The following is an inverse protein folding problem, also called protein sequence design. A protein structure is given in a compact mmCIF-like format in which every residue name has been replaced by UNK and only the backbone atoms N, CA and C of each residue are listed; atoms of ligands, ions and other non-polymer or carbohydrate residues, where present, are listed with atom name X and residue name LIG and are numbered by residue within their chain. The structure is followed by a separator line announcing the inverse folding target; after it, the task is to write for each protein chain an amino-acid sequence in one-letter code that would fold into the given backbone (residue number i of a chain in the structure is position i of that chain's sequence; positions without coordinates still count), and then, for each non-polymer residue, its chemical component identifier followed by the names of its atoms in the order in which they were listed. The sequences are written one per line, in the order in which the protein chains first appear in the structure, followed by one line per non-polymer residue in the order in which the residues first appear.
data_IF_655275639430
#
_entry.id   IF_655275639430
#
_cell.length_a   1.000
_cell.length_b   1.000
_cell.length_c   1.000
_cell.angle_alpha   90.00
_cell.angle_beta   90.00
_cell.angle_gamma   90.00
#
_symmetry.space_group_name_H-M   'P 1'
#
loop_
_entity.id
_entity.type
_entity.pdbx_description
1 polymer ?
#
# COMPACT_ATOMS: atom_id res chain seq x y z
N UNK A 1 34.57 35.21 12.46
CA UNK A 1 33.88 34.64 11.92
C UNK A 1 33.47 33.41 11.05
N UNK A 2 33.51 32.58 11.22
CA UNK A 2 33.56 31.35 10.19
C UNK A 2 32.18 32.03 9.09
N UNK A 3 32.51 32.39 7.68
CA UNK A 3 31.89 32.35 6.75
C UNK A 3 31.44 31.57 5.80
N UNK A 4 30.15 31.10 6.36
CA UNK A 4 29.73 30.05 5.45
C UNK A 4 29.53 29.97 4.12
N UNK A 5 30.54 28.97 3.48
CA UNK A 5 30.79 28.46 2.08
C UNK A 5 29.00 28.25 1.58
N UNK A 6 28.23 29.10 1.38
CA UNK A 6 26.96 28.63 0.33
C UNK A 6 27.02 29.78 -0.82
N UNK A 7 26.79 28.77 -2.00
CA UNK A 7 26.68 29.76 -3.03
C UNK A 7 24.94 28.67 -3.76
N UNK A 8 24.54 29.56 -4.76
CA UNK A 8 23.43 28.95 -5.30
C UNK A 8 23.10 27.47 -5.59
N UNK A 9 24.33 26.83 -5.72
CA UNK A 9 24.28 25.62 -6.31
C UNK A 9 25.47 24.74 -5.14
N UNK A 10 25.59 24.78 -4.37
CA UNK A 10 26.29 24.01 -3.55
C UNK A 10 26.34 24.78 -2.20
N UNK A 11 26.86 23.87 -1.01
CA UNK A 11 26.88 24.48 0.41
C UNK A 11 28.46 23.18 1.06
N UNK A 12 29.40 23.86 1.33
CA UNK A 12 30.28 23.12 1.81
C UNK A 12 29.78 22.54 3.21
N UNK A 13 29.70 21.54 3.62
CA UNK A 13 29.71 20.75 5.02
C UNK A 13 31.36 20.25 5.67
N UNK A 14 31.55 20.46 6.85
CA UNK A 14 32.38 19.69 7.41
C UNK A 14 32.15 18.92 8.01
N UNK A 15 33.05 17.39 7.44
CA UNK A 15 32.91 16.65 8.69
C UNK A 15 34.27 15.33 8.21
N UNK A 16 34.36 15.08 9.57
CA UNK A 16 35.77 14.26 9.97
C UNK A 16 35.40 13.03 9.41
N UNK A 17 36.26 11.86 9.38
CA UNK A 17 35.98 10.91 8.42
C UNK A 17 37.02 9.88 9.20
N UNK A 18 37.35 8.69 10.15
CA UNK A 18 38.20 7.87 10.16
C UNK A 18 39.13 7.39 9.38
N UNK A 19 40.43 7.54 9.91
CA UNK A 19 41.35 7.43 8.88
C UNK A 19 41.49 6.18 8.00
N UNK A 20 40.79 5.07 8.76
CA UNK A 20 41.02 3.53 8.05
C UNK A 20 39.57 4.19 7.13
N UNK A 21 38.52 4.84 7.06
CA UNK A 21 37.40 5.21 6.07
C UNK A 21 38.03 5.66 4.91
N UNK A 22 38.82 6.77 5.21
CA UNK A 22 39.21 7.56 4.24
C UNK A 22 40.86 6.90 3.34
N UNK A 23 41.56 5.97 3.82
CA UNK A 23 42.25 4.71 3.42
C UNK A 23 41.90 4.15 2.32
N UNK A 24 40.65 3.53 2.64
CA UNK A 24 39.54 2.94 1.66
C UNK A 24 39.30 3.48 0.95
N UNK A 25 38.84 4.69 0.96
CA UNK A 25 38.10 5.49 -0.30
C UNK A 25 39.00 5.76 -0.94
N UNK A 26 39.96 5.91 -0.55
CA UNK A 26 41.43 6.19 -1.44
C UNK A 26 41.45 5.24 -2.01
N UNK A 27 41.63 3.66 -1.78
CA UNK A 27 42.20 2.60 -2.84
C UNK A 27 41.31 2.10 -3.52
N UNK A 28 39.53 2.55 -3.72
CA UNK A 28 38.93 2.23 -4.15
C UNK A 28 38.09 3.51 -5.25
N UNK A 29 38.96 4.91 -5.45
CA UNK A 29 38.86 5.92 -6.91
C UNK A 29 39.37 4.95 -7.66
N UNK A 30 38.28 5.23 -8.92
CA UNK A 30 38.70 5.13 -10.14
C UNK A 30 39.83 6.18 -10.63
N UNK A 31 40.45 5.82 -12.01
CA UNK A 31 41.24 6.37 -12.18
C UNK A 31 40.73 8.25 -12.59
N UNK A 32 39.41 8.38 -12.56
CA UNK A 32 39.04 9.50 -13.46
C UNK A 32 38.15 10.16 -12.09
N UNK A 33 38.06 9.69 -10.88
CA UNK A 33 37.08 10.05 -9.69
C UNK A 33 37.86 10.99 -9.01
N UNK A 34 37.46 12.01 -8.36
CA UNK A 34 37.53 12.79 -7.65
C UNK A 34 36.92 12.13 -6.15
N UNK A 35 37.79 12.54 -5.25
CA UNK A 35 37.08 12.60 -3.70
C UNK A 35 35.66 12.98 -3.34
N UNK A 36 35.61 14.19 -3.88
CA UNK A 36 34.33 14.90 -4.20
C UNK A 36 33.26 13.99 -4.71
N UNK A 37 33.67 13.44 -5.67
CA UNK A 37 32.58 13.21 -6.82
C UNK A 37 32.04 11.48 -6.41
N UNK A 38 32.86 10.67 -5.38
CA UNK A 38 33.12 9.80 -4.34
C UNK A 38 32.05 9.94 -3.37
N UNK A 39 31.96 11.15 -2.69
CA UNK A 39 31.78 11.28 -1.52
C UNK A 39 30.06 11.75 -2.23
N UNK A 40 29.97 12.82 -2.98
CA UNK A 40 28.43 13.32 -3.61
C UNK A 40 27.63 11.78 -3.96
N UNK A 41 28.66 10.80 -4.73
CA UNK A 41 27.78 9.54 -4.70
C UNK A 41 26.82 9.28 -4.19
N UNK A 42 27.68 8.38 -2.76
CA UNK A 42 27.42 8.20 -1.59
C UNK A 42 26.38 8.32 -1.02
N UNK A 43 26.76 9.65 -0.77
CA UNK A 43 25.40 10.42 -0.43
C UNK A 43 24.52 10.59 -1.10
N UNK A 44 24.24 10.89 -2.32
CA UNK A 44 22.90 10.53 -3.02
C UNK A 44 22.40 9.27 -3.29
N UNK A 45 22.85 8.26 -3.33
CA UNK A 45 22.96 6.88 -2.58
C UNK A 45 22.53 6.44 -1.42
N UNK A 46 22.54 7.20 -0.67
CA UNK A 46 21.97 6.85 0.57
C UNK A 46 20.73 7.56 1.01
N UNK A 47 20.88 8.86 0.00
CA UNK A 47 19.70 9.25 0.11
C UNK A 47 18.54 8.92 -0.39
N UNK A 48 19.07 8.21 -1.85
CA UNK A 48 17.62 7.98 -2.44
C UNK A 48 17.29 6.10 -1.85
N UNK A 49 17.87 5.72 -1.18
CA UNK A 49 17.72 3.89 -0.13
C UNK A 49 16.90 4.64 0.75
N UNK A 50 16.73 5.75 1.51
CA UNK A 50 16.12 6.23 2.42
C UNK A 50 14.89 6.52 2.29
N UNK A 51 14.55 7.55 0.81
CA UNK A 51 13.58 7.53 0.32
C UNK A 51 12.94 6.27 -0.29
N UNK A 52 13.64 5.51 -0.73
CA UNK A 52 12.90 4.42 -0.91
C UNK A 52 12.24 3.69 0.18
N UNK A 53 13.29 3.33 1.27
CA UNK A 53 12.61 2.48 2.11
C UNK A 53 11.29 3.13 2.89
N UNK A 54 11.65 4.87 3.03
CA UNK A 54 10.37 5.45 3.66
C UNK A 54 9.59 5.29 2.54
N UNK A 55 9.26 5.68 1.43
CA UNK A 55 8.05 5.02 0.68
C UNK A 55 7.22 4.36 0.02
N UNK A 56 8.20 2.89 0.48
CA UNK A 56 8.13 1.78 0.67
C UNK A 56 6.91 1.54 1.67
N UNK A 57 7.69 2.05 2.66
CA UNK A 57 6.65 1.61 4.15
C UNK A 57 5.15 2.55 4.27
N UNK A 58 5.46 3.73 3.64
CA UNK A 58 4.10 4.46 3.62
C UNK A 58 3.22 3.98 2.09
N UNK A 59 3.82 3.66 1.49
CA UNK A 59 3.14 2.39 0.14
C UNK A 59 2.45 1.10 0.41
N UNK A 60 3.15 0.54 1.19
CA UNK A 60 2.27 -0.53 1.86
C UNK A 60 1.40 -0.61 3.08
N UNK A 61 1.46 0.33 3.49
CA UNK A 61 0.45 0.97 4.77
C UNK A 61 -0.73 1.29 3.60
N UNK A 62 -0.37 2.34 2.81
CA UNK A 62 -1.69 2.74 2.00
C UNK A 62 -2.45 1.43 1.43
N UNK A 63 -1.39 0.37 0.52
CA UNK A 63 -1.90 -0.46 0.08
C UNK A 63 -2.75 -1.52 1.05
N UNK A 64 -2.32 -1.90 2.26
CA UNK A 64 -3.22 -2.50 2.98
C UNK A 64 -4.57 -1.73 3.75
N UNK A 65 -4.33 -0.42 3.96
CA UNK A 65 -5.90 0.65 3.80
C UNK A 65 -6.72 0.26 2.97
N UNK A 66 -6.42 0.00 1.51
CA UNK A 66 -7.04 0.25 0.21
C UNK A 66 -7.44 -1.54 0.60
N UNK A 67 -6.97 -2.48 0.81
CA UNK A 67 -7.06 -3.67 0.74
C UNK A 67 -8.70 -3.74 1.96
N UNK A 68 -8.04 -3.10 3.21
CA UNK A 68 -8.96 -3.21 4.59
C UNK A 68 -10.09 -2.59 3.68
N UNK A 69 -10.61 -1.57 3.15
CA UNK A 69 -11.31 -0.82 2.73
C UNK A 69 -12.20 -1.81 1.82
N UNK A 70 -11.67 -2.48 0.80
CA UNK A 70 -12.05 -3.35 0.06
C UNK A 70 -13.18 -4.19 0.60
N UNK A 71 -12.34 -4.94 1.27
CA UNK A 71 -13.50 -6.49 2.54
C UNK A 71 -14.45 -5.59 3.04
N UNK A 72 -13.75 -4.95 3.81
CA UNK A 72 -15.67 -4.04 4.18
C UNK A 72 -16.58 -3.98 3.19
N UNK A 73 -16.03 -3.14 1.93
CA UNK A 73 -17.23 -3.14 0.97
C UNK A 73 -18.04 -4.55 1.04
N UNK A 74 -17.35 -4.98 0.99
CA UNK A 74 -17.20 -6.76 0.07
C UNK A 74 -18.18 -7.52 1.49
N UNK A 75 -18.20 -7.24 2.39
CA UNK A 75 -18.97 -7.16 4.03
C UNK A 75 -20.41 -6.30 3.53
N UNK A 76 -20.48 -5.65 2.95
CA UNK A 76 -21.64 -4.66 3.25
C UNK A 76 -22.25 -5.21 2.19
N UNK A 77 -21.96 -5.38 0.57
CA UNK A 77 -22.41 -6.07 -0.08
C UNK A 77 -22.92 -7.58 0.34
N UNK A 78 -22.19 -8.26 1.07
CA UNK A 78 -22.66 -9.45 1.09
C UNK A 78 -23.66 -9.70 2.43
N UNK A 79 -23.35 -8.64 3.10
CA UNK A 79 -25.15 -8.49 4.50
C UNK A 79 -26.41 -8.17 3.31
N UNK A 80 -26.08 -7.43 2.53
CA UNK A 80 -27.33 -6.93 1.92
C UNK A 80 -27.76 -8.20 1.09
N UNK A 81 -27.13 -8.71 -0.17
CA UNK A 81 -27.45 -9.70 -0.68
C UNK A 81 -28.00 -11.13 0.32
N UNK A 82 -27.31 -11.56 1.27
CA UNK A 82 -27.88 -11.78 1.94
C UNK A 82 -29.50 -11.52 2.43
N UNK A 83 -29.44 -10.83 2.58
CA UNK A 83 -31.38 -10.22 3.05
C UNK A 83 -31.90 -10.37 1.97
N UNK A 84 -31.53 -9.81 0.93
CA UNK A 84 -32.55 -9.75 -0.66
C UNK A 84 -32.95 -11.70 -0.51
N UNK A 85 -31.65 -11.99 -0.83
CA UNK A 85 -31.99 -13.67 -0.80
C UNK A 85 -32.97 -14.35 0.08
N UNK A 86 -33.09 -13.62 1.35
CA UNK A 86 -34.12 -14.13 2.34
C UNK A 86 -35.16 -13.55 1.70
N UNK A 87 -35.55 -12.45 1.49
CA UNK A 87 -36.58 -11.96 1.60
C UNK A 87 -37.28 -12.89 0.20
N UNK A 88 -36.50 -13.02 -1.15
CA UNK A 88 -36.83 -14.32 -2.51
C UNK A 88 -37.28 -15.16 -1.34
N UNK A 89 -36.56 -15.81 -0.63
CA UNK A 89 -37.08 -17.31 0.05
C UNK A 89 -38.70 -17.37 0.65
N UNK A 90 -38.57 -16.23 1.28
CA UNK A 90 -39.85 -15.96 1.92
C UNK A 90 -40.59 -15.60 0.95
N UNK A 91 -40.88 -14.79 -0.02
CA UNK A 91 -42.15 -14.47 -1.24
C UNK A 91 -42.27 -15.72 -1.91
N UNK A 92 -41.12 -17.18 -1.78
CA UNK A 92 -41.45 -17.74 -2.03
C UNK A 92 -42.04 -18.81 -1.82
N UNK A 93 -41.78 -19.06 -0.49
CA UNK A 93 -42.63 -19.85 0.62
C UNK A 93 -44.05 -19.41 0.48
N UNK A 94 -44.32 -18.22 0.56
CA UNK A 94 -45.64 -17.86 1.01
C UNK A 94 -46.64 -17.72 -0.38
N UNK A 95 -45.85 -18.27 -1.29
CA UNK A 95 -46.28 -18.23 -2.76
C UNK A 95 -47.01 -19.78 -3.19
N UNK A 96 -45.90 -20.80 -2.03
CA UNK A 96 -46.44 -22.02 -2.56
C UNK A 96 -47.16 -22.40 -1.28
N UNK A 97 -47.48 -22.01 -0.10
CA UNK A 97 -48.20 -22.01 0.40
C UNK A 97 -50.00 -21.81 0.14
N UNK A 98 -50.27 -20.16 -0.21
CA UNK A 98 -51.36 -19.91 -1.40
C UNK A 98 -51.39 -20.77 -2.40
N UNK A 99 -50.49 -21.32 -3.17
CA UNK A 99 -51.00 -22.64 -4.03
C UNK A 99 -51.62 -23.81 -3.51
N UNK A 100 -51.03 -24.63 -2.49
CA UNK A 100 -51.30 -25.21 -1.86
C UNK A 100 -53.08 -25.23 -0.94
N UNK A 101 -53.25 -23.73 -0.65
CA UNK A 101 -54.40 -23.86 -0.66
C UNK A 101 -55.68 -23.80 -1.36
N UNK A 102 -55.05 -23.60 -2.84
CA UNK A 102 -56.19 -23.18 -3.50
C UNK A 102 -56.43 -24.48 -4.44
N UNK A 103 -55.70 -25.65 -4.06
CA UNK A 103 -56.36 -26.81 -5.02
C UNK A 103 -57.59 -27.47 -4.64
N UNK A 104 -58.59 -27.37 -4.92
CA UNK A 104 -59.98 -28.22 -5.27
C UNK A 104 -59.57 -29.40 -4.49
N UNK A 105 -60.13 -30.22 -3.25
CA UNK A 105 -60.60 -31.47 -3.35
C UNK A 105 -61.42 -31.69 -4.95
N UNK A 106 -60.54 -32.60 -5.16
CA UNK A 106 -61.43 -33.37 -6.48
C UNK A 106 -62.03 -34.23 -5.65
N UNK A 107 -63.49 -34.15 -6.26
CA UNK A 107 -64.94 -34.37 -5.47
C UNK A 107 -64.76 -35.96 -6.45
N UNK A 108 -64.48 -37.27 -6.17
CA UNK A 108 -64.56 -38.21 -6.81
C UNK A 108 -66.35 -39.22 -6.95
N UNK A 109 -67.03 -38.03 -6.55
CA UNK A 109 -68.30 -38.50 -6.45
C UNK A 109 -69.04 -37.89 -7.05
N UNK A 110 -70.05 -37.63 -8.06
CA UNK A 110 -70.79 -36.97 -8.26
C UNK A 110 -71.17 -36.58 -9.73
#
# INVERSE_FOLDING_TARGET
MSTTTINNRSQQINARFPHEVVTEMENLLVSSETRAQFIVTAVKREISRRQLSESGEVRLLSRLDAALQALAKIEEIGERAGTDIRAIVDIAHAELEARQRKKPKDNPDQ
#
